data_IF_661809484982
#
_entry.id   IF_661809484982
#
_cell.length_a   1.000
_cell.length_b   1.000
_cell.length_c   1.000
_cell.angle_alpha   90.00
_cell.angle_beta   90.00
_cell.angle_gamma   90.00
#
_symmetry.space_group_name_H-M   'P 1'
#
loop_
_entity.id
_entity.type
_entity.pdbx_description
1 polymer ?
#
# COMPACT_ATOMS: atom_id res chain seq x y z
N UNK A 1 -18.78 20.02 13.88
CA UNK A 1 -18.01 20.50 12.43
C UNK A 1 -16.31 19.49 13.07
N UNK A 2 -16.15 19.24 11.68
CA UNK A 2 -14.94 18.37 11.78
C UNK A 2 -14.07 20.11 11.34
N UNK A 3 -13.05 20.62 12.28
CA UNK A 3 -12.67 21.40 11.42
C UNK A 3 -11.38 21.16 10.40
N UNK A 4 -11.58 21.59 9.21
CA UNK A 4 -10.66 21.41 7.92
C UNK A 4 -9.18 21.02 8.45
N UNK A 5 -8.46 20.18 8.19
CA UNK A 5 -7.23 19.94 8.56
C UNK A 5 -6.35 20.66 7.25
N UNK A 6 -5.63 22.02 7.42
CA UNK A 6 -4.85 22.78 6.74
C UNK A 6 -3.70 21.52 6.22
N UNK A 7 -3.57 21.65 5.15
CA UNK A 7 -2.08 20.96 5.01
C UNK A 7 -1.23 21.70 5.04
N UNK A 8 0.29 21.31 5.37
CA UNK A 8 1.32 22.02 5.17
C UNK A 8 1.72 22.76 3.55
N UNK A 9 1.73 21.41 2.81
CA UNK A 9 1.74 21.96 1.32
C UNK A 9 0.77 21.07 0.23
N UNK A 10 0.54 21.02 -0.90
CA UNK A 10 0.02 20.60 -1.54
C UNK A 10 0.66 20.20 -2.96
N UNK A 11 0.93 19.16 -3.82
CA UNK A 11 1.38 19.06 -5.15
C UNK A 11 0.18 18.00 -6.22
N UNK A 12 0.40 18.78 -6.96
CA UNK A 12 -0.41 18.39 -8.16
C UNK A 12 0.89 17.77 -9.59
N UNK A 13 0.13 16.34 -9.42
CA UNK A 13 1.43 15.46 -10.29
C UNK A 13 1.09 15.40 -11.96
N UNK A 14 1.99 15.96 -12.49
CA UNK A 14 1.36 15.95 -13.64
C UNK A 14 2.14 14.92 -14.82
N UNK A 15 3.23 14.10 -14.10
CA UNK A 15 3.65 13.51 -15.23
C UNK A 15 3.37 12.00 -14.57
N UNK A 16 3.32 10.94 -15.40
CA UNK A 16 3.03 9.47 -15.43
C UNK A 16 4.42 8.96 -14.89
N UNK A 17 5.47 9.17 -15.45
CA UNK A 17 7.00 8.63 -15.67
C UNK A 17 7.49 8.62 -13.93
N UNK A 18 8.54 7.71 -14.08
CA UNK A 18 9.27 7.43 -13.05
C UNK A 18 10.25 8.67 -12.63
N UNK A 19 10.48 9.63 -11.63
CA UNK A 19 12.09 10.23 -11.90
C UNK A 19 12.15 10.60 -10.17
N UNK A 20 13.24 10.48 -9.90
CA UNK A 20 13.48 11.36 -8.09
C UNK A 20 13.37 12.70 -8.39
N UNK A 21 12.96 13.39 -7.56
CA UNK A 21 12.95 14.96 -7.14
C UNK A 21 14.28 15.39 -7.16
N UNK A 22 14.49 16.12 -7.78
CA UNK A 22 15.58 17.23 -8.28
C UNK A 22 16.81 17.46 -6.75
N UNK A 23 15.30 18.02 -5.67
CA UNK A 23 15.91 18.77 -4.38
C UNK A 23 15.08 18.45 -3.37
N UNK A 24 14.48 17.52 -3.00
CA UNK A 24 13.67 16.89 -1.97
C UNK A 24 14.19 18.10 -0.58
N UNK A 25 13.06 18.96 -0.17
CA UNK A 25 12.36 19.48 0.95
C UNK A 25 12.56 20.72 0.37
N UNK A 26 12.18 21.48 -1.04
CA UNK A 26 12.69 23.28 -1.45
C UNK A 26 11.31 23.28 -1.38
N UNK A 27 10.15 22.74 -1.18
CA UNK A 27 8.77 23.13 -1.52
C UNK A 27 8.61 22.86 -2.70
N UNK A 28 9.32 22.21 -3.78
CA UNK A 28 8.73 22.29 -5.19
C UNK A 28 8.94 20.91 -5.47
N UNK A 29 7.69 20.44 -5.92
CA UNK A 29 7.87 18.83 -6.62
C UNK A 29 8.28 19.05 -8.17
N UNK A 30 9.52 19.06 -8.26
CA UNK A 30 10.28 19.18 -9.68
C UNK A 30 11.33 17.84 -9.43
N UNK A 31 10.91 16.92 -10.58
CA UNK A 31 11.86 15.54 -10.63
C UNK A 31 12.80 16.32 -11.29
N UNK A 32 14.34 15.59 -11.79
CA UNK A 32 15.24 15.76 -12.32
C UNK A 32 15.05 15.11 -13.84
N UNK A 33 13.89 14.96 -14.14
CA UNK A 33 13.41 14.93 -15.75
C UNK A 33 12.07 15.92 -16.38
N UNK A 34 12.09 17.32 -15.00
CA UNK A 34 11.57 18.20 -15.25
C UNK A 34 9.91 17.84 -14.74
N UNK A 35 9.22 18.70 -14.59
CA UNK A 35 7.67 18.22 -14.02
C UNK A 35 7.44 17.50 -12.85
N UNK A 36 6.07 17.83 -12.32
CA UNK A 36 6.32 16.86 -11.13
C UNK A 36 5.51 15.21 -11.27
N UNK A 37 6.38 14.35 -10.71
CA UNK A 37 6.51 12.87 -10.62
C UNK A 37 5.46 12.54 -9.49
N UNK A 38 5.07 11.34 -9.47
CA UNK A 38 4.61 10.98 -8.15
C UNK A 38 5.68 10.73 -7.06
N UNK A 39 6.76 10.01 -7.61
CA UNK A 39 7.95 9.96 -7.11
C UNK A 39 8.27 11.21 -6.29
N UNK A 40 8.94 11.74 -7.18
CA UNK A 40 8.94 13.60 -6.84
C UNK A 40 8.10 14.01 -5.67
N UNK A 41 7.01 14.21 -5.71
CA UNK A 41 6.02 14.42 -4.90
C UNK A 41 5.91 14.03 -3.60
N UNK A 42 6.24 12.40 -3.91
CA UNK A 42 6.23 11.58 -2.25
C UNK A 42 7.43 11.85 -1.61
N UNK A 43 8.93 12.07 -2.26
CA UNK A 43 9.98 12.11 -1.57
C UNK A 43 10.06 13.80 -1.12
N UNK A 44 9.44 14.92 -2.11
CA UNK A 44 9.16 16.47 -1.18
C UNK A 44 8.47 16.37 -0.22
N UNK A 45 7.33 15.51 0.37
CA UNK A 45 6.48 15.44 1.31
C UNK A 45 7.13 15.29 2.69
N UNK A 46 8.42 14.00 2.14
CA UNK A 46 8.58 13.16 3.38
C UNK A 46 10.00 13.68 3.85
N UNK A 47 10.12 15.12 3.08
CA UNK A 47 11.41 16.29 3.46
C UNK A 47 10.59 17.25 3.89
N UNK A 48 9.49 17.84 3.96
CA UNK A 48 9.06 18.80 4.37
C UNK A 48 8.09 18.18 5.97
N UNK A 49 7.73 19.35 6.59
CA UNK A 49 6.97 19.15 7.94
C UNK A 49 5.87 19.22 7.69
N UNK A 50 5.20 18.45 8.37
CA UNK A 50 3.85 18.26 8.92
C UNK A 50 2.63 18.00 7.64
N UNK A 51 1.35 17.56 7.66
CA UNK A 51 0.71 16.60 6.92
C UNK A 51 0.54 17.40 5.10
N UNK A 52 1.03 16.89 4.48
CA UNK A 52 0.48 17.82 3.09
C UNK A 52 -0.30 16.94 2.42
N UNK A 53 -0.15 17.04 0.82
CA UNK A 53 -1.57 16.62 -0.37
C UNK A 53 -0.95 16.18 -1.30
N UNK A 54 -0.89 15.32 -2.10
CA UNK A 54 -0.88 15.13 -3.56
C UNK A 54 -2.06 14.54 -4.24
N UNK A 55 -2.30 15.20 -5.41
CA UNK A 55 -3.05 15.27 -6.43
C UNK A 55 -2.40 14.14 -7.38
N UNK A 56 -3.83 13.35 -7.97
CA UNK A 56 -3.59 12.75 -9.28
C UNK A 56 -4.74 12.91 -9.70
N UNK A 57 -4.15 12.71 -11.54
CA UNK A 57 -5.14 12.72 -12.68
C UNK A 57 -5.24 11.30 -12.79
N UNK A 58 -6.23 11.73 -13.96
CA UNK A 58 -6.17 10.15 -14.60
C UNK A 58 -5.16 9.98 -15.15
N UNK A 59 -4.53 8.45 -15.34
CA UNK A 59 -3.29 7.86 -15.63
C UNK A 59 -2.67 6.64 -15.01
N UNK A 60 -1.43 6.14 -15.56
CA UNK A 60 -0.63 4.95 -14.70
C UNK A 60 0.42 6.00 -14.47
N UNK A 61 0.82 6.17 -13.40
CA UNK A 61 1.72 6.72 -12.86
C UNK A 61 2.79 5.29 -12.68
N UNK A 62 3.53 4.84 -13.19
CA UNK A 62 4.54 3.70 -13.78
C UNK A 62 5.88 3.74 -12.65
N UNK A 63 5.80 3.24 -11.70
CA UNK A 63 7.48 3.48 -11.17
C UNK A 63 8.52 2.22 -11.80
N UNK A 64 9.45 2.67 -12.38
CA UNK A 64 10.17 2.02 -13.45
C UNK A 64 11.54 2.15 -12.68
N UNK A 65 11.78 2.67 -11.68
CA UNK A 65 13.27 3.46 -11.34
C UNK A 65 13.90 1.82 -10.75
N UNK A 66 14.71 1.28 -11.24
CA UNK A 66 15.36 -0.56 -10.35
C UNK A 66 15.45 -0.48 -9.13
N UNK A 67 15.32 -0.91 -8.35
CA UNK A 67 16.01 -1.29 -7.00
C UNK A 67 14.73 -1.67 -5.66
N UNK A 68 15.55 -2.51 -4.97
CA UNK A 68 14.80 -3.01 -4.08
C UNK A 68 15.39 -2.89 -2.31
N UNK A 69 14.55 -3.00 -1.45
CA UNK A 69 15.35 -2.90 0.24
C UNK A 69 15.91 -1.66 0.73
N UNK A 70 15.25 -0.17 -0.58
CA UNK A 70 15.74 0.82 -0.14
C UNK A 70 14.73 1.70 0.36
N UNK A 71 14.79 2.31 1.42
CA UNK A 71 14.23 2.91 2.73
C UNK A 71 13.79 4.70 2.54
N UNK A 72 14.49 4.85 0.87
CA UNK A 72 14.61 6.74 0.99
C UNK A 72 13.69 6.79 -0.43
N UNK A 73 13.07 5.81 -1.02
CA UNK A 73 11.96 6.29 -1.93
C UNK A 73 12.89 6.58 -3.24
N UNK A 74 14.18 6.69 -3.52
CA UNK A 74 14.95 6.59 -4.24
C UNK A 74 14.57 5.72 -6.04
N UNK A 75 14.52 4.77 -5.45
CA UNK A 75 13.96 3.34 -6.83
C UNK A 75 12.95 2.76 -5.78
N UNK A 76 12.24 1.14 -6.71
CA UNK A 76 11.74 0.16 -6.16
C UNK A 76 10.22 0.97 -5.91
N UNK A 77 9.55 0.72 -4.94
CA UNK A 77 8.03 1.01 -3.93
C UNK A 77 8.10 2.63 -3.93
N UNK A 78 7.36 2.82 -3.26
CA UNK A 78 7.80 4.48 -2.98
C UNK A 78 7.30 4.44 -1.53
N UNK A 79 8.54 4.93 -0.50
CA UNK A 79 8.41 5.22 1.06
C UNK A 79 7.87 6.45 1.15
N UNK A 80 6.75 6.25 2.20
CA UNK A 80 6.14 7.21 2.83
C UNK A 80 6.50 7.12 4.44
N UNK A 81 7.08 8.28 4.78
CA UNK A 81 7.60 8.68 5.86
C UNK A 81 7.32 9.90 6.59
N UNK A 82 6.59 10.41 6.35
CA UNK A 82 5.72 11.56 6.63
C UNK A 82 3.85 11.52 6.38
N UNK A 83 2.79 12.09 7.32
CA UNK A 83 2.02 12.23 7.57
C UNK A 83 1.30 13.00 6.17
N UNK A 84 0.41 12.00 5.25
CA UNK A 84 0.24 12.62 3.49
C UNK A 84 -1.14 12.07 3.46
N UNK A 85 -1.81 12.61 2.52
CA UNK A 85 -2.96 12.28 1.33
C UNK A 85 -2.49 12.18 0.32
N UNK A 86 -2.95 11.07 -0.23
CA UNK A 86 -2.92 10.79 -2.32
C UNK A 86 -3.99 10.56 -2.34
N UNK A 87 -4.48 11.31 -2.95
CA UNK A 87 -5.85 11.19 -3.73
C UNK A 87 -6.00 11.51 -5.48
N UNK A 88 -6.76 10.56 -5.98
CA UNK A 88 -6.63 10.26 -7.49
C UNK A 88 -8.23 11.02 -7.84
N UNK A 89 -8.18 10.62 -8.92
CA UNK A 89 -10.24 10.66 -9.70
C UNK A 89 -10.90 9.78 -9.86
N UNK A 90 -10.31 7.95 -9.51
CA UNK A 90 -11.16 7.32 -9.30
C UNK A 90 -10.64 5.78 -9.47
N UNK A 91 -10.38 4.76 -8.99
CA UNK A 91 -9.89 3.11 -9.01
C UNK A 91 -9.46 3.23 -10.39
N UNK A 92 -10.33 3.39 -10.93
CA UNK A 92 -10.57 2.95 -12.91
C UNK A 92 -9.56 3.82 -13.82
N UNK A 93 -9.22 4.83 -12.98
CA UNK A 93 -8.73 6.47 -13.56
C UNK A 93 -7.17 6.42 -12.91
N UNK A 94 -6.96 6.24 -11.94
CA UNK A 94 -5.74 6.76 -11.54
C UNK A 94 -5.16 5.40 -10.75
N UNK A 95 -4.04 5.10 -11.38
CA UNK A 95 -3.20 3.58 -10.71
C UNK A 95 -1.90 3.83 -10.93
N UNK A 96 -1.37 3.59 -9.79
CA UNK A 96 -0.28 2.90 -9.38
C UNK A 96 0.47 2.18 -9.60
N UNK A 97 1.40 1.86 -10.67
CA UNK A 97 1.87 0.44 -11.08
C UNK A 97 3.28 0.33 -10.81
N UNK A 98 3.83 -0.91 -9.68
CA UNK A 98 4.72 -0.82 -9.29
C UNK A 98 5.61 -1.86 -10.35
N UNK A 99 4.88 -1.97 -11.52
CA UNK A 99 6.31 -2.38 -13.08
C UNK A 99 6.65 -4.05 -12.24
N UNK A 100 6.04 -4.63 -11.21
CA UNK A 100 6.90 -6.36 -10.75
C UNK A 100 8.14 -5.70 -10.63
N UNK A 101 8.37 -5.11 -9.72
CA UNK A 101 9.89 -4.28 -9.45
C UNK A 101 10.38 -4.48 -8.07
N UNK A 102 9.22 -4.13 -7.33
CA UNK A 102 9.28 -4.28 -5.90
C UNK A 102 7.46 -4.13 -5.05
N UNK A 103 7.52 -3.64 -4.25
CA UNK A 103 6.49 -3.27 -3.18
C UNK A 103 5.61 -2.22 -4.20
N UNK A 104 4.31 -1.72 -4.07
CA UNK A 104 3.79 -0.73 -4.47
C UNK A 104 4.30 0.83 -3.40
N UNK A 105 3.61 1.06 -2.17
CA UNK A 105 3.96 1.64 -1.19
C UNK A 105 4.16 1.23 0.11
N UNK A 106 5.49 1.52 0.70
CA UNK A 106 5.72 1.13 1.86
C UNK A 106 5.52 2.31 3.06
N UNK A 107 4.96 2.00 3.81
CA UNK A 107 4.65 3.03 5.30
C UNK A 107 5.28 3.26 6.11
N UNK A 108 6.67 3.82 6.09
CA UNK A 108 7.46 3.45 7.47
C UNK A 108 7.06 4.72 8.72
N UNK A 109 7.36 4.44 9.86
CA UNK A 109 6.94 4.90 11.07
C UNK A 109 8.21 6.30 11.07
N UNK A 110 8.48 7.25 10.41
CA UNK A 110 8.70 8.56 10.24
C UNK A 110 8.60 9.49 11.59
N UNK A 111 7.93 9.40 12.07
CA UNK A 111 7.09 10.40 12.96
C UNK A 111 6.39 10.11 14.03
N UNK A 112 5.93 10.83 14.94
CA UNK A 112 4.80 10.63 15.83
C UNK A 112 3.73 10.90 15.48
N UNK A 113 2.46 10.47 15.71
CA UNK A 113 0.98 10.62 14.84
C UNK A 113 0.86 10.58 13.62
N UNK A 114 1.73 9.65 13.14
CA UNK A 114 1.82 9.44 11.48
C UNK A 114 0.19 8.98 10.67
N UNK A 115 -0.60 9.60 10.29
CA UNK A 115 -1.32 9.65 9.17
C UNK A 115 -1.17 9.55 8.11
N UNK A 116 -1.87 8.41 7.29
CA UNK A 116 -1.43 8.20 5.79
C UNK A 116 -2.85 8.09 5.41
N UNK A 117 -3.41 8.45 4.46
CA UNK A 117 -4.46 8.57 3.65
C UNK A 117 -4.80 8.14 2.26
N UNK A 118 -5.67 7.59 1.46
CA UNK A 118 -5.14 6.93 0.09
C UNK A 118 -6.53 7.14 -0.38
N UNK A 119 -7.28 7.73 -1.43
CA UNK A 119 -8.65 7.70 -1.87
C UNK A 119 -8.60 7.63 -3.88
N UNK A 120 -9.42 7.48 -3.95
CA UNK A 120 -9.58 7.29 -5.25
C UNK A 120 -8.43 6.87 -6.49
N UNK A 121 -7.82 5.56 -5.75
CA UNK A 121 -6.73 4.81 -6.68
C UNK A 121 -6.51 3.44 -6.30
N UNK A 122 -5.94 2.92 -7.60
CA UNK A 122 -5.02 1.48 -7.51
C UNK A 122 -4.28 1.52 -7.56
N UNK A 123 -3.85 0.57 -6.51
CA UNK A 123 -2.37 -0.25 -6.04
C UNK A 123 -2.11 -1.47 -7.17
N UNK A 124 -1.34 -1.23 -7.98
CA UNK A 124 -1.60 -3.01 -8.66
C UNK A 124 0.00 -3.23 -8.92
N UNK A 125 0.50 -4.27 -9.44
CA UNK A 125 1.56 -5.19 -9.75
C UNK A 125 2.63 -4.50 -9.34
N UNK A 126 2.51 -4.63 -7.68
CA UNK A 126 3.88 -4.93 -6.78
C UNK A 126 4.32 -6.73 -6.99
N UNK A 127 5.33 -6.83 -6.77
CA UNK A 127 6.16 -7.67 -6.89
C UNK A 127 7.51 -7.88 -5.73
N UNK A 128 7.26 -8.83 -4.66
CA UNK A 128 8.09 -9.14 -3.71
C UNK A 128 9.21 -9.97 -4.31
N UNK A 129 10.43 -9.70 -4.87
CA UNK A 129 11.09 -11.34 -5.17
C UNK A 129 12.59 -11.53 -4.15
N UNK A 130 11.76 -12.81 -3.37
CA UNK A 130 13.02 -13.33 -2.64
C UNK A 130 13.88 -12.45 -1.60
N UNK A 131 13.53 -12.08 -0.37
CA UNK A 131 14.63 -11.55 0.46
C UNK A 131 13.64 -12.30 1.74
N UNK A 132 15.05 -12.85 2.37
CA UNK A 132 14.69 -13.93 3.64
C UNK A 132 13.82 -13.06 4.90
N UNK A 133 12.73 -13.25 5.05
CA UNK A 133 12.24 -12.82 6.41
C UNK A 133 11.48 -11.24 6.09
N UNK A 134 11.43 -10.94 5.07
CA UNK A 134 10.86 -9.37 4.55
C UNK A 134 9.16 -9.30 5.70
N UNK A 135 9.09 -8.08 5.91
CA UNK A 135 7.37 -8.01 6.42
C UNK A 135 6.82 -7.91 4.47
N UNK A 136 5.55 -8.27 4.41
CA UNK A 136 4.73 -8.71 2.92
C UNK A 136 4.46 -7.53 2.46
N UNK A 137 3.32 -7.43 1.88
CA UNK A 137 2.85 -6.44 1.19
C UNK A 137 3.49 -5.84 0.08
N UNK A 138 2.99 -6.98 -1.14
CA UNK A 138 3.69 -6.31 -2.40
C UNK A 138 2.54 -5.34 -2.57
N UNK A 139 1.41 -5.53 -2.42
CA UNK A 139 0.85 -3.93 -2.90
C UNK A 139 0.76 -3.14 -1.75
N UNK A 140 0.96 -3.22 -0.35
CA UNK A 140 1.64 -2.18 0.41
C UNK A 140 2.12 -3.07 1.77
N UNK A 141 2.55 -2.16 2.18
CA UNK A 141 3.32 -2.70 3.38
C UNK A 141 2.81 -1.32 4.65
N UNK A 142 2.06 -1.19 5.86
CA UNK A 142 1.77 -0.34 6.76
C UNK A 142 2.70 -1.20 8.41
N UNK A 143 3.76 -0.30 8.41
CA UNK A 143 4.61 -0.26 9.94
C UNK A 143 3.38 0.03 11.21
N UNK A 144 4.53 -0.14 12.04
CA UNK A 144 3.73 -0.21 13.16
C UNK A 144 3.96 1.38 13.61
N UNK A 145 2.58 1.39 13.70
CA UNK A 145 2.25 2.93 14.59
C UNK A 145 1.75 4.01 13.63
N UNK A 146 1.54 3.58 11.89
CA UNK A 146 0.94 4.01 11.07
C UNK A 146 -0.52 4.27 11.36
N UNK A 147 -0.91 5.33 10.88
CA UNK A 147 -2.51 4.88 11.08
C UNK A 147 -2.92 5.44 9.48
N UNK A 148 -4.04 4.80 8.67
CA UNK A 148 -3.75 4.02 7.45
C UNK A 148 -5.62 4.57 7.42
N UNK A 149 -5.89 5.61 6.27
CA UNK A 149 -7.04 5.70 6.15
C UNK A 149 -7.29 5.55 4.86
N UNK A 150 -8.14 4.60 3.86
CA UNK A 150 -8.56 3.81 3.00
C UNK A 150 -9.81 4.54 2.31
N UNK A 151 -9.94 4.77 1.44
CA UNK A 151 -11.65 5.41 0.90
C UNK A 151 -11.57 5.33 -0.68
N UNK A 152 -12.23 4.01 -0.93
CA UNK A 152 -12.46 3.75 -3.03
C UNK A 152 -11.06 3.47 -3.06
N UNK A 153 -9.97 2.28 -2.53
CA UNK A 153 -9.03 2.07 -3.13
C UNK A 153 -9.11 0.93 -3.20
N UNK A 154 -8.31 0.41 -4.60
CA UNK A 154 -8.10 -1.30 -4.69
C UNK A 154 -6.76 -1.34 -4.77
N UNK A 155 -6.73 -2.77 -4.50
CA UNK A 155 -4.99 -3.07 -3.80
C UNK A 155 -5.48 -4.83 -4.48
N UNK A 156 -4.22 -5.04 -5.31
CA UNK A 156 -5.29 -5.83 -6.66
C UNK A 156 -3.97 -6.06 -7.72
N UNK A 157 -3.64 -7.50 -8.00
CA UNK A 157 -2.67 -7.93 -9.17
C UNK A 157 -1.46 -8.15 -8.33
N UNK A 158 -1.14 -7.91 -7.11
CA UNK A 158 0.41 -8.13 -6.76
C UNK A 158 0.50 -9.41 -6.76
N UNK A 159 1.89 -9.77 -6.59
CA UNK A 159 2.40 -11.15 -6.48
C UNK A 159 3.54 -10.96 -5.61
N UNK A 160 3.62 -12.25 -5.22
CA UNK A 160 4.98 -12.79 -4.21
C UNK A 160 4.97 -14.24 -4.38
N UNK A 161 6.17 -14.66 -4.44
CA UNK A 161 6.26 -16.23 -4.72
C UNK A 161 7.00 -16.88 -3.41
N UNK A 162 7.24 -15.83 -2.21
CA UNK A 162 8.20 -16.21 -1.27
C UNK A 162 7.66 -15.82 -0.15
N UNK A 163 8.64 -15.97 0.89
CA UNK A 163 8.17 -15.68 2.30
C UNK A 163 7.50 -14.58 3.17
N UNK A 164 6.09 -14.22 2.62
CA UNK A 164 6.03 -12.97 3.26
C UNK A 164 4.36 -13.38 3.72
N UNK A 165 3.92 -12.02 5.03
CA UNK A 165 3.09 -12.13 5.86
C UNK A 165 1.43 -12.35 5.35
N UNK A 166 1.82 -11.24 3.93
CA UNK A 166 0.56 -10.84 2.94
C UNK A 166 1.15 -10.50 1.63
N UNK A 167 0.17 -10.75 0.61
CA UNK A 167 0.45 -10.22 -0.66
C UNK A 167 0.01 -9.30 -0.96
N UNK A 168 -1.32 -8.50 -0.93
CA UNK A 168 -2.18 -7.18 -1.07
C UNK A 168 -1.60 -6.74 -0.04
N UNK A 169 -1.81 -6.53 1.24
CA UNK A 169 -1.39 -5.99 1.84
C UNK A 169 -0.90 -6.31 3.51
N UNK A 170 0.03 -6.06 4.34
CA UNK A 170 0.99 -6.10 5.56
C UNK A 170 0.89 -5.08 6.05
N UNK A 171 0.26 -5.05 7.51
CA UNK A 171 -0.20 -4.21 8.73
C UNK A 171 0.26 -4.45 9.72
N UNK A 172 1.33 -3.71 10.48
CA UNK A 172 1.54 -3.75 11.55
C UNK A 172 1.26 -2.41 12.47
N UNK A 173 0.72 -1.58 11.68
CA UNK A 173 -0.24 -0.24 12.04
C UNK A 173 -1.94 -0.57 12.26
N UNK A 174 -2.51 0.21 12.51
CA UNK A 174 -3.71 0.47 12.11
C UNK A 174 -4.78 0.84 10.85
N UNK A 175 -5.21 0.34 10.16
CA UNK A 175 -6.02 0.43 9.24
C UNK A 175 -7.57 0.40 9.24
N UNK A 176 -7.68 1.38 8.34
CA UNK A 176 -9.64 2.01 8.43
C UNK A 176 -10.10 1.73 6.80
N UNK A 177 -11.03 1.36 6.61
CA UNK A 177 -11.07 1.09 5.13
C UNK A 177 -12.87 0.98 4.72
N UNK A 178 -13.20 2.38 4.03
CA UNK A 178 -14.61 2.21 2.98
C UNK A 178 -14.29 2.26 1.64
N UNK A 179 -15.12 1.25 1.49
CA UNK A 179 -14.93 0.39 -0.13
C UNK A 179 -13.85 0.34 -0.87
N UNK A 180 -12.95 -0.38 0.31
CA UNK A 180 -11.56 -1.36 -0.60
C UNK A 180 -12.10 -2.15 -1.31
N UNK A 181 -11.00 -2.91 -2.00
CA UNK A 181 -11.27 -4.23 -2.70
C UNK A 181 -9.70 -4.49 -3.33
N UNK A 182 -9.79 -5.49 -2.45
CA UNK A 182 -8.36 -6.50 -2.37
C UNK A 182 -9.02 -7.53 -3.23
N UNK A 183 -8.43 -7.68 -4.71
CA UNK A 183 -8.49 -8.27 -5.65
C UNK A 183 -7.40 -8.78 -6.41
N UNK A 184 -7.17 -10.59 -6.26
CA UNK A 184 -6.61 -11.00 -7.42
C UNK A 184 -5.30 -11.18 -6.83
N UNK A 185 -5.05 -10.97 -5.78
CA UNK A 185 -3.40 -10.54 -5.07
C UNK A 185 -3.16 -12.30 -4.98
N UNK A 186 -2.32 -12.72 -5.77
CA UNK A 186 -1.99 -13.96 -6.04
C UNK A 186 -0.12 -14.34 -5.76
N UNK A 187 0.11 -16.04 -5.11
CA UNK A 187 1.37 -16.31 -5.06
C UNK A 187 1.11 -17.03 -6.50
N UNK A 188 1.97 -16.84 -7.35
CA UNK A 188 2.38 -17.76 -9.17
C UNK A 188 2.81 -18.51 -8.49
N UNK A 189 3.56 -18.98 -7.49
CA UNK A 189 4.11 -20.30 -6.97
C UNK A 189 3.37 -20.99 -6.13
N UNK A 190 1.99 -20.94 -5.97
CA UNK A 190 1.27 -21.25 -4.72
C UNK A 190 0.98 -23.25 -4.93
N UNK A 191 2.04 -23.59 -5.90
CA UNK A 191 2.00 -25.13 -6.21
C UNK A 191 1.92 -26.10 -5.03
N UNK A 192 3.12 -25.77 -4.02
CA UNK A 192 3.08 -26.12 -2.54
C UNK A 192 3.46 -25.31 -1.61
N UNK A 193 3.21 -25.60 -0.80
CA UNK A 193 3.26 -24.62 1.06
C UNK A 193 4.68 -23.72 0.91
N UNK A 194 4.68 -23.09 -0.09
CA UNK A 194 5.45 -21.88 0.54
C UNK A 194 5.20 -20.44 0.01
N UNK A 195 4.60 -19.79 1.51
CA UNK A 195 5.31 -19.06 1.95
C UNK A 195 4.70 -17.86 2.05
N UNK A 196 3.72 -17.44 1.21
CA UNK A 196 2.53 -16.18 1.34
C UNK A 196 1.99 -16.74 2.31
N UNK A 197 1.69 -15.74 3.65
CA UNK A 197 0.56 -16.16 4.73
C UNK A 197 -0.96 -15.60 4.16
N UNK A 198 -0.76 -14.83 4.18
CA UNK A 198 -2.28 -14.06 3.37
C UNK A 198 -2.20 -13.77 2.12
N UNK A 199 -2.78 -14.37 1.23
CA UNK A 199 -3.15 -13.60 -0.15
C UNK A 199 -3.73 -12.22 0.17
N UNK A 200 -4.75 -11.88 0.27
CA UNK A 200 -5.33 -10.42 1.19
C UNK A 200 -4.53 -9.40 1.88
N UNK A 201 -4.70 -10.07 2.99
CA UNK A 201 -4.19 -9.29 4.01
C UNK A 201 -4.14 -9.79 5.23
N UNK A 202 -2.54 -8.96 6.10
CA UNK A 202 -1.92 -9.72 7.04
C UNK A 202 -2.07 -8.97 8.41
N UNK A 203 -2.74 -8.93 9.46
CA UNK A 203 -2.82 -7.92 10.75
C UNK A 203 -2.18 -8.64 11.58
N UNK A 204 -1.23 -8.44 12.50
CA UNK A 204 -0.69 -8.46 13.13
C UNK A 204 0.17 -7.73 14.25
N UNK A 205 -0.55 -8.14 15.45
CA UNK A 205 0.19 -7.29 16.86
C UNK A 205 -1.17 -6.37 17.50
N UNK A 206 -0.91 -6.55 18.93
CA UNK A 206 -1.89 -6.15 19.66
C UNK A 206 -2.24 -4.72 19.46
N UNK A 207 -1.59 -4.09 19.57
CA UNK A 207 -1.76 -2.07 18.71
C UNK A 207 -2.23 -2.34 17.65
N UNK A 208 -2.30 -3.28 16.34
CA UNK A 208 -2.73 -3.40 15.35
C UNK A 208 -4.17 -3.09 14.64
N UNK A 209 -4.75 -2.57 13.74
CA UNK A 209 -6.03 -2.18 13.80
C UNK A 209 -6.40 -2.92 11.92
N UNK A 210 -7.55 -3.63 12.24
CA UNK A 210 -8.33 -3.76 10.65
C UNK A 210 -9.66 -3.53 10.39
N UNK A 211 -10.33 -2.49 10.06
CA UNK A 211 -11.79 -2.09 9.96
C UNK A 211 -11.91 -1.73 8.57
N UNK A 212 -12.69 -2.88 7.74
CA UNK A 212 -13.11 -2.70 6.16
C UNK A 212 -14.47 -2.72 6.34
N UNK A 213 -15.13 -1.29 5.73
CA UNK A 213 -16.57 -1.45 5.86
C UNK A 213 -16.89 -1.47 4.18
N UNK A 214 -18.34 -2.11 3.81
CA UNK A 214 -18.79 -2.18 2.50
C UNK A 214 -17.79 -2.16 1.38
N UNK A 215 -16.68 -3.21 2.19
CA UNK A 215 -15.72 -3.87 0.73
C UNK A 215 -15.60 -5.19 0.32
N UNK A 216 -14.63 -5.23 -0.21
CA UNK A 216 -14.81 -6.90 -1.23
C UNK A 216 -13.06 -7.45 -1.02
N UNK A 217 -13.11 -8.53 -0.89
CA UNK A 217 -11.94 -9.54 -0.56
C UNK A 217 -12.24 -10.41 -1.23
N UNK A 218 -11.56 -10.71 -3.06
CA UNK A 218 -11.96 -11.49 -3.77
C UNK A 218 -11.09 -12.16 -4.95
N UNK A 219 -10.76 -13.18 -4.92
CA UNK A 219 -9.67 -13.85 -5.92
C UNK A 219 -8.48 -13.97 -5.32
N UNK A 220 -8.24 -13.59 -4.24
CA UNK A 220 -6.94 -13.57 -3.68
C UNK A 220 -6.75 -15.30 -3.15
N UNK A 221 -5.14 -15.44 -3.54
CA UNK A 221 -4.33 -16.65 -3.21
C UNK A 221 -3.34 -16.42 -2.13
N UNK A 222 -3.33 -17.04 -1.05
CA UNK A 222 -2.71 -17.37 -0.14
C UNK A 222 -1.98 -18.89 -0.19
N UNK A 223 -0.74 -19.48 0.91
CA UNK A 223 -0.38 -20.48 1.46
C UNK A 223 -0.92 -20.85 2.34
N UNK A 224 -1.60 -19.93 3.42
CA UNK A 224 -2.60 -20.59 5.06
C UNK A 224 -3.90 -19.29 4.22
N UNK A 225 -3.89 -18.42 4.35
CA UNK A 225 -5.15 -18.26 4.14
C UNK A 225 -5.23 -17.09 2.80
N UNK A 226 -6.52 -17.41 2.06
CA UNK A 226 -6.73 -16.80 0.74
C UNK A 226 -7.11 -15.32 0.96
N UNK A 227 -7.86 -14.99 2.21
CA UNK A 227 -8.24 -13.93 2.42
C UNK A 227 -7.60 -13.19 3.43
N UNK A 228 -7.70 -13.26 4.68
CA UNK A 228 -7.36 -12.42 5.66
C UNK A 228 -6.83 -13.76 6.70
N UNK A 229 -5.36 -13.26 7.10
CA UNK A 229 -4.47 -13.69 8.31
C UNK A 229 -4.55 -12.78 9.23
N UNK A 230 -4.91 -12.90 10.77
CA UNK A 230 -4.96 -12.23 11.92
C UNK A 230 -4.28 -12.91 13.03
N UNK A 231 -3.15 -12.54 13.47
CA UNK A 231 -2.11 -13.19 14.54
C UNK A 231 -1.91 -12.19 15.74
N UNK A 232 -1.36 -12.55 16.50
CA UNK A 232 -0.76 -12.24 17.82
C UNK A 232 -1.99 -10.86 18.33
N UNK A 233 -2.83 -11.47 18.59
CA UNK A 233 -4.09 -10.48 18.95
C UNK A 233 -4.78 -9.58 18.50
N UNK A 234 -4.09 -9.67 16.78
CA UNK A 234 -4.35 -8.40 16.20
C UNK A 234 -6.18 -8.39 15.85
N UNK A 235 -6.84 -7.13 16.33
CA UNK A 235 -8.09 -7.24 15.99
C UNK A 235 -8.71 -6.38 14.42
N UNK A 236 -9.02 -7.80 13.95
CA UNK A 236 -10.20 -7.02 13.01
C UNK A 236 -11.32 -6.90 13.20
N UNK A 237 -12.18 -6.66 11.98
CA UNK A 237 -13.88 -5.70 11.65
C UNK A 237 -14.27 -6.10 10.31
N UNK A 238 -14.69 -6.50 9.69
CA UNK A 238 -15.36 -6.75 8.62
C UNK A 238 -17.11 -6.16 8.87
N UNK A 239 -17.31 -4.88 8.01
CA UNK A 239 -18.93 -4.75 8.30
C UNK A 239 -19.53 -4.48 6.33
N UNK A 240 -20.52 -5.54 6.30
CA UNK A 240 -21.00 -5.29 5.05
C UNK A 240 -20.18 -5.65 3.55
N UNK A 241 -19.49 -5.94 4.54
CA UNK A 241 -18.41 -6.50 3.15
C UNK A 241 -18.10 -7.65 2.72
N UNK A 242 -17.96 -8.16 1.16
CA UNK A 242 -18.06 -9.38 0.49
C UNK A 242 -16.58 -10.47 0.74
N UNK A 243 -16.71 -11.50 0.74
CA UNK A 243 -15.46 -12.16 1.14
C UNK A 243 -15.76 -13.47 0.15
N UNK A 244 -15.43 -13.43 -1.28
CA UNK A 244 -15.72 -14.95 -2.05
C UNK A 244 -13.84 -15.14 -3.06
N UNK A 245 -14.10 -16.23 -3.46
CA UNK A 245 -13.87 -16.89 -4.27
C UNK A 245 -11.74 -16.87 -4.33
N UNK A 246 -11.27 -15.84 -2.80
CA UNK A 246 -10.12 -16.54 -1.82
C UNK A 246 -9.88 -18.04 -1.93
N UNK A 247 -8.72 -18.48 -2.36
CA UNK A 247 -7.88 -19.91 -1.90
C UNK A 247 -6.65 -19.61 -0.96
N UNK A 248 -7.09 -20.53 0.32
CA UNK A 248 -5.95 -20.53 1.49
C UNK A 248 -5.37 -22.05 0.79
N UNK A 249 -3.87 -22.07 1.06
CA UNK A 249 -3.36 -23.62 1.17
C UNK A 249 -3.96 -24.29 2.46
N UNK A 250 -3.88 -23.64 3.46
CA UNK A 250 -4.11 -24.66 4.42
C UNK A 250 -5.43 -24.16 5.34
N UNK A 251 -6.04 -22.92 4.90
CA UNK A 251 -7.04 -22.72 6.00
C UNK A 251 -8.58 -21.82 5.03
N UNK A 252 -8.37 -21.93 3.92
CA UNK A 252 -9.83 -21.89 3.05
C UNK A 252 -9.56 -19.87 3.11
N UNK A 253 -10.72 -18.82 3.36
CA UNK A 253 -10.62 -17.63 3.45
C UNK A 253 -9.65 -16.93 4.46
N UNK A 254 -10.25 -17.71 5.42
CA UNK A 254 -9.40 -16.77 6.97
C UNK A 254 -8.30 -17.51 7.66
N UNK A 255 -7.37 -17.58 8.15
CA UNK A 255 -6.80 -17.75 9.41
C UNK A 255 -6.69 -17.11 10.67
N UNK A 256 -7.22 -17.00 11.72
CA UNK A 256 -7.43 -16.29 12.72
C UNK A 256 -6.43 -17.43 14.10
N UNK A 257 -5.66 -16.62 14.74
CA UNK A 257 -5.00 -17.04 15.81
C UNK A 257 -4.33 -16.30 17.06
#
# INVERSE_FOLDING_TARGET
>A
MLTPTAWAASFTVDRLDDAVDQSPGDGQCLSVTGGCTLRAAVQECNALAGADEIILGAGTHILSLVGTDEDMGASGDLDITDALSISGVGTAATLIDASALDRVLDLLPGVPDYHVSLQDLTLRNGRLELIAFSDGGAGMRVGAGVQLQLDRVDIRDNTAPNQIDAIGLSNRGCVTGNRVRLLDNLDPAATDFTMALAGAIAVAGEDSCLTLIDSEIRGNQGSHAGAIRADEGAPFTLRRSLVTANSGGASGAFLLN
#
